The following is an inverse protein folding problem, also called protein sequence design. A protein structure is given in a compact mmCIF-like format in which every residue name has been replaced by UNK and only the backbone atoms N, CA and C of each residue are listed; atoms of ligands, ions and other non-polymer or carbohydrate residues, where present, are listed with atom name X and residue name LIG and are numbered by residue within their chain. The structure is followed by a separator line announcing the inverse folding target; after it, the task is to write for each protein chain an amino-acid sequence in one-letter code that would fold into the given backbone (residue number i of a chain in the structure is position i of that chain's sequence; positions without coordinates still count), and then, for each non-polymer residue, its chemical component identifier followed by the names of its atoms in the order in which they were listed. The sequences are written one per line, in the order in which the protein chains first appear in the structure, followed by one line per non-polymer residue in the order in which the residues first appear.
data_IF_098964378908
#
_entry.id   IF_098964378908
#
_cell.length_a   1.000
_cell.length_b   1.000
_cell.length_c   1.000
_cell.angle_alpha   90.00
_cell.angle_beta   90.00
_cell.angle_gamma   90.00
#
_symmetry.space_group_name_H-M   'P 1'
#
loop_
_entity.id
_entity.type
_entity.pdbx_description
1 polymer ?
#
# COMPACT_ATOMS: atom_id res chain seq x y z
N UNK A 1 11.99 0.09 22.13
CA UNK A 1 11.14 0.64 21.30
C UNK A 1 11.15 1.57 20.30
N UNK A 2 12.43 2.05 19.93
CA UNK A 2 13.01 2.88 19.10
C UNK A 2 13.35 2.09 17.37
N UNK A 3 14.14 1.03 17.90
CA UNK A 3 14.47 0.25 17.03
C UNK A 3 13.45 -0.59 16.00
N UNK A 4 12.43 -0.75 16.25
CA UNK A 4 11.61 -1.36 15.38
C UNK A 4 10.68 -0.06 14.37
N UNK A 5 10.59 1.07 15.04
CA UNK A 5 10.18 1.83 13.74
C UNK A 5 11.08 2.51 12.78
N UNK A 6 12.23 2.59 13.33
CA UNK A 6 13.72 2.65 12.28
C UNK A 6 13.32 1.49 11.37
N UNK A 7 13.59 0.45 11.76
CA UNK A 7 13.35 -1.03 10.58
C UNK A 7 11.98 -1.23 9.87
N UNK A 8 10.93 -0.05 10.33
CA UNK A 8 10.09 0.21 9.39
C UNK A 8 10.05 0.81 8.55
N UNK A 9 10.62 2.29 8.73
CA UNK A 9 10.99 3.07 8.15
C UNK A 9 11.61 3.05 6.86
N UNK A 10 12.84 1.97 7.18
CA UNK A 10 13.69 1.53 6.42
C UNK A 10 13.64 0.32 5.82
N UNK A 11 12.37 -0.10 5.48
CA UNK A 11 12.24 -1.48 5.10
C UNK A 11 11.91 -1.01 3.32
N UNK A 12 13.14 -0.74 2.76
CA UNK A 12 13.08 -0.44 1.32
C UNK A 12 12.75 -1.65 0.33
N UNK A 13 12.18 -2.25 0.68
CA UNK A 13 12.36 -4.05 -0.15
C UNK A 13 10.60 -3.89 -0.20
N UNK A 14 10.07 -2.98 0.43
CA UNK A 14 8.41 -2.98 0.23
C UNK A 14 7.85 -2.39 -1.13
N UNK A 15 8.37 -1.99 -1.66
CA UNK A 15 8.13 -1.24 -2.65
C UNK A 15 7.37 -2.02 -4.08
N UNK A 16 6.27 -1.51 -4.39
CA UNK A 16 5.47 -2.43 -5.17
C UNK A 16 5.87 -1.84 -6.75
N UNK A 17 5.86 -3.02 -7.64
CA UNK A 17 5.61 -2.07 -9.09
C UNK A 17 6.57 -1.04 -9.39
N UNK A 18 7.64 -0.99 -8.63
CA UNK A 18 8.42 0.10 -8.86
C UNK A 18 9.35 0.52 -9.83
N UNK A 19 8.98 -0.36 -10.97
CA UNK A 19 9.33 -0.02 -12.44
C UNK A 19 8.23 0.73 -13.58
N UNK A 20 7.59 1.10 -12.82
CA UNK A 20 6.38 1.66 -12.95
C UNK A 20 7.03 3.41 -12.62
N UNK A 21 7.17 3.54 -11.58
CA UNK A 21 8.14 4.53 -10.78
C UNK A 21 9.13 4.61 -11.34
N UNK A 22 9.84 3.85 -12.02
CA UNK A 22 11.33 4.27 -12.75
C UNK A 22 11.10 4.81 -13.95
N UNK A 23 9.93 4.22 -14.85
CA UNK A 23 9.72 4.74 -16.27
C UNK A 23 9.12 6.09 -16.31
N UNK A 24 8.58 6.66 -15.01
CA UNK A 24 8.01 7.96 -14.69
C UNK A 24 9.18 8.87 -14.42
N UNK A 25 10.35 8.01 -13.85
CA UNK A 25 11.44 9.22 -13.57
C UNK A 25 12.41 9.44 -14.88
N UNK A 26 12.44 7.93 -15.59
CA UNK A 26 13.29 8.40 -17.21
C UNK A 26 12.33 9.21 -17.79
N UNK A 27 10.75 9.20 -17.90
CA UNK A 27 10.46 10.33 -19.12
C UNK A 27 10.63 11.69 -18.14
N UNK A 28 10.97 11.75 -16.77
CA UNK A 28 10.71 13.09 -16.58
C UNK A 28 12.43 13.80 -16.83
N UNK A 29 13.26 12.79 -16.58
CA UNK A 29 14.58 12.84 -16.72
C UNK A 29 14.80 13.59 -18.25
N UNK A 30 14.11 12.50 -19.19
CA UNK A 30 14.11 13.17 -20.58
C UNK A 30 13.46 14.49 -21.03
N UNK A 31 12.26 14.74 -20.28
CA UNK A 31 11.78 16.01 -20.17
C UNK A 31 12.58 17.07 -20.04
N UNK A 32 12.69 17.63 -18.48
CA UNK A 32 14.01 17.96 -18.02
C UNK A 32 15.15 18.16 -18.82
N UNK A 33 16.00 17.52 -19.50
CA UNK A 33 16.87 17.45 -20.29
C UNK A 33 17.01 18.34 -21.71
N UNK A 34 15.13 17.48 -22.15
CA UNK A 34 15.28 18.47 -23.70
C UNK A 34 14.40 20.20 -23.31
N UNK A 35 14.17 20.01 -22.73
CA UNK A 35 13.58 21.59 -21.84
C UNK A 35 15.09 22.59 -21.91
N UNK A 36 15.65 22.09 -21.11
CA UNK A 36 17.17 23.05 -20.32
C UNK A 36 18.12 23.11 -21.99
N UNK A 37 18.24 22.09 -22.71
CA UNK A 37 19.05 21.93 -23.57
C UNK A 37 18.60 22.86 -24.63
N UNK A 38 17.11 22.72 -25.44
CA UNK A 38 17.07 23.02 -26.46
C UNK A 38 15.90 24.27 -26.73
N UNK A 39 15.21 24.43 -24.93
CA UNK A 39 14.56 25.62 -24.90
C UNK A 39 12.50 25.41 -25.93
N UNK A 40 12.82 24.86 -26.07
CA UNK A 40 11.82 24.48 -27.58
C UNK A 40 10.78 25.47 -27.61
N UNK A 41 10.31 26.29 -28.33
CA UNK A 41 9.48 27.24 -28.67
C UNK A 41 7.63 26.44 -29.00
N UNK A 42 7.59 25.14 -29.07
CA UNK A 42 6.77 24.34 -28.72
C UNK A 42 6.79 23.73 -27.38
N UNK A 43 6.24 24.34 -26.41
CA UNK A 43 5.72 24.01 -25.38
C UNK A 43 4.89 22.51 -25.27
N UNK A 44 3.86 22.98 -25.95
CA UNK A 44 3.10 21.78 -26.15
C UNK A 44 3.65 20.04 -25.44
N UNK A 45 4.60 19.70 -26.48
CA UNK A 45 5.15 18.49 -26.29
C UNK A 45 5.83 18.62 -25.33
N UNK A 46 6.44 19.08 -24.60
CA UNK A 46 7.16 19.06 -23.62
C UNK A 46 6.27 19.48 -22.35
N UNK A 47 5.05 19.85 -22.24
CA UNK A 47 4.10 19.69 -21.39
C UNK A 47 3.29 18.78 -21.28
N UNK A 48 3.52 17.75 -21.94
CA UNK A 48 2.65 16.13 -22.35
C UNK A 48 3.78 15.23 -22.03
N UNK A 49 5.22 15.79 -21.86
CA UNK A 49 6.27 14.30 -21.31
C UNK A 49 6.23 14.95 -19.80
N UNK A 50 5.71 16.15 -18.91
CA UNK A 50 5.56 15.99 -18.18
C UNK A 50 4.49 15.77 -17.53
N UNK A 51 3.22 15.81 -17.79
CA UNK A 51 2.19 14.92 -17.53
C UNK A 51 2.06 14.01 -17.61
N UNK A 52 2.83 13.15 -18.48
CA UNK A 52 2.56 11.42 -18.55
C UNK A 52 3.76 10.88 -18.01
N UNK A 53 4.72 11.85 -17.42
CA UNK A 53 5.19 11.31 -16.23
C UNK A 53 4.90 11.12 -14.63
N UNK A 54 3.78 12.64 -15.11
CA UNK A 54 3.21 12.68 -13.55
C UNK A 54 2.36 11.41 -13.41
N UNK A 55 1.39 11.14 -14.58
CA UNK A 55 0.17 10.19 -14.54
C UNK A 55 0.98 9.04 -14.27
N UNK A 56 2.41 8.55 -15.06
CA UNK A 56 2.67 7.07 -14.51
C UNK A 56 2.86 7.09 -12.51
N UNK A 57 3.71 8.38 -12.11
CA UNK A 57 3.66 8.18 -11.12
C UNK A 57 2.51 8.08 -10.10
N UNK A 58 1.32 8.83 -10.22
CA UNK A 58 -0.08 8.78 -10.06
C UNK A 58 -0.11 7.47 -10.07
N UNK A 59 -0.29 6.45 -11.23
CA UNK A 59 -0.67 5.40 -11.56
C UNK A 59 0.26 4.71 -10.68
N UNK A 60 1.55 4.62 -10.32
CA UNK A 60 2.41 3.49 -9.63
C UNK A 60 1.84 4.21 -8.35
N UNK A 61 1.24 4.84 -7.83
CA UNK A 61 0.94 5.39 -6.90
C UNK A 61 -0.85 4.55 -5.94
N UNK A 62 -1.28 4.42 -6.56
CA UNK A 62 -2.26 3.89 -6.77
C UNK A 62 -2.18 2.54 -6.85
N UNK A 63 -1.46 1.70 -7.68
CA UNK A 63 -0.93 0.03 -7.62
C UNK A 63 -0.12 0.08 -6.90
N UNK A 64 1.24 0.48 -6.57
CA UNK A 64 1.66 0.30 -4.94
C UNK A 64 0.81 0.20 -3.55
N UNK A 65 -0.46 1.38 -3.55
CA UNK A 65 -1.49 0.86 -2.87
C UNK A 65 -1.78 -0.14 -2.61
N UNK A 66 -2.75 -0.52 -3.36
CA UNK A 66 -3.18 -1.60 -3.66
C UNK A 66 -2.24 -2.98 -3.11
N UNK A 67 -1.47 -2.79 -3.87
CA UNK A 67 -0.16 -4.20 -3.62
C UNK A 67 -0.18 -4.35 -1.94
N UNK A 68 -0.23 -3.42 -1.39
CA UNK A 68 -0.25 -3.14 0.02
C UNK A 68 -1.33 -3.65 0.79
N UNK A 69 -2.93 -3.62 0.25
CA UNK A 69 -3.54 -3.80 1.08
C UNK A 69 -3.74 -5.36 0.99
N UNK A 70 -3.78 -5.68 2.15
CA UNK A 70 -3.58 -7.35 2.34
C UNK A 70 -5.01 -7.48 3.13
N UNK A 71 -5.74 -8.19 2.70
CA UNK A 71 -7.14 -8.82 2.77
C UNK A 71 -6.18 -10.02 4.14
N UNK A 72 -6.82 -9.82 5.37
CA UNK A 72 -6.18 -10.33 6.73
C UNK A 72 -6.08 -12.44 5.98
N UNK A 73 -5.14 -12.63 6.33
CA UNK A 73 -4.77 -14.57 6.10
C UNK A 73 -6.30 -15.35 6.29
N UNK A 74 -6.74 -14.96 7.51
CA UNK A 74 -8.21 -15.81 7.74
C UNK A 74 -9.47 -15.70 6.55
N UNK A 75 -9.27 -14.65 5.85
CA UNK A 75 -9.89 -14.28 4.86
C UNK A 75 -9.97 -15.18 3.19
N UNK A 76 -9.03 -15.89 3.41
CA UNK A 76 -8.35 -16.48 2.51
C UNK A 76 -8.49 -18.23 2.20
N UNK A 77 -9.13 -18.76 3.19
CA UNK A 77 -8.83 -20.27 3.08
C UNK A 77 -11.08 -20.36 3.93
N UNK A 78 -11.79 -19.85 2.93
CA UNK A 78 -13.06 -20.29 2.70
C UNK A 78 -13.57 -21.34 2.62
N UNK A 79 -13.08 -22.59 2.32
CA UNK A 79 -13.06 -23.65 2.15
C UNK A 79 -13.08 -24.79 2.88
N UNK A 80 -13.10 -24.22 4.30
CA UNK A 80 -12.06 -25.50 5.11
C UNK A 80 -12.77 -24.92 6.40
N UNK A 81 -13.78 -25.29 7.46
CA UNK A 81 -13.54 -24.87 9.12
C UNK A 81 -13.00 -24.90 9.65
N UNK A 82 -12.24 -26.19 9.61
CA UNK A 82 -10.97 -26.08 10.34
C UNK A 82 -10.07 -25.37 10.29
N UNK A 83 -9.28 -24.95 8.86
CA UNK A 83 -8.33 -23.94 8.55
C UNK A 83 -8.64 -22.75 8.97
N UNK A 84 -10.44 -22.47 9.00
CA UNK A 84 -10.37 -21.11 10.01
C UNK A 84 -10.25 -20.98 11.45
N UNK A 85 -10.91 -21.76 11.77
CA UNK A 85 -10.86 -21.76 12.92
C UNK A 85 -9.45 -22.06 13.88
N UNK A 86 -8.65 -22.62 13.43
CA UNK A 86 -7.19 -22.78 13.91
C UNK A 86 -6.63 -20.92 13.71
N UNK A 87 -6.64 -20.36 12.74
CA UNK A 87 -6.51 -19.19 12.85
C UNK A 87 -6.61 -18.56 13.43
N UNK A 88 -7.77 -18.49 14.30
CA UNK A 88 -8.24 -17.90 15.52
C UNK A 88 -7.53 -17.94 16.64
N UNK A 89 -6.83 -16.47 17.28
CA UNK A 89 -6.08 -16.33 18.06
C UNK A 89 -7.19 -16.67 19.59
N UNK A 90 -7.86 -17.61 19.75
CA UNK A 90 -8.33 -17.93 21.02
C UNK A 90 -7.77 -19.19 21.62
N UNK A 91 -8.79 -19.79 22.64
CA UNK A 91 -8.28 -20.89 23.47
C UNK A 91 -8.32 -22.29 22.95
N UNK A 92 -7.50 -23.22 22.91
CA UNK A 92 -8.00 -24.47 22.60
C UNK A 92 -9.32 -24.71 22.55
N UNK A 93 -9.94 -24.63 23.72
CA UNK A 93 -11.03 -25.02 24.01
C UNK A 93 -12.69 -24.32 23.12
N UNK A 94 -12.01 -23.00 23.17
CA UNK A 94 -13.16 -22.17 22.31
C UNK A 94 -12.61 -22.74 20.97
N UNK A 95 -11.63 -23.10 20.51
CA UNK A 95 -11.55 -23.59 19.29
C UNK A 95 -12.31 -24.96 18.78
N UNK A 96 -12.44 -26.03 19.51
CA UNK A 96 -13.20 -26.66 19.05
C UNK A 96 -14.64 -26.82 19.33
N UNK A 97 -15.21 -25.74 20.45
CA UNK A 97 -16.42 -25.39 20.69
C UNK A 97 -16.93 -24.77 19.49
N UNK A 98 -16.28 -23.72 18.71
CA UNK A 98 -16.60 -23.16 17.46
C UNK A 98 -16.69 -24.60 16.07
N UNK A 99 -15.45 -24.48 16.05
CA UNK A 99 -15.57 -25.61 15.26
C UNK A 99 -16.69 -26.75 14.99
N UNK A 100 -17.12 -27.19 16.31
CA UNK A 100 -18.23 -28.36 16.41
C UNK A 100 -19.66 -27.52 15.51
N UNK A 101 -19.84 -26.08 16.36
CA UNK A 101 -21.24 -25.28 15.84
C UNK A 101 -20.92 -24.78 14.74
N UNK A 102 -19.90 -24.75 13.76
CA UNK A 102 -20.12 -24.69 12.37
C UNK A 102 -20.37 -25.35 11.48
N UNK A 103 -19.50 -26.61 11.90
CA UNK A 103 -20.04 -28.20 11.13
C UNK A 103 -21.10 -28.58 11.63
N UNK A 104 -21.64 -28.31 13.06
CA UNK A 104 -23.31 -28.14 12.94
C UNK A 104 -24.26 -27.50 11.68
N UNK A 105 -23.91 -26.03 11.87
CA UNK A 105 -24.58 -25.47 10.72
C UNK A 105 -24.71 -25.72 9.88
N UNK A 106 -23.48 -25.90 9.18
CA UNK A 106 -23.41 -26.49 7.74
C UNK A 106 -24.20 -28.13 7.35
N UNK A 107 -23.62 -28.85 8.30
CA UNK A 107 -24.81 -30.07 8.41
C UNK A 107 -26.24 -29.65 8.26
N UNK A 108 -26.74 -28.88 9.02
CA UNK A 108 -28.02 -28.18 8.45
C UNK A 108 -28.29 -27.78 7.36
N UNK A 109 -27.49 -26.78 7.04
CA UNK A 109 -27.66 -26.62 5.45
C UNK A 109 -27.65 -27.22 4.15
N UNK A 110 -26.74 -28.82 4.41
CA UNK A 110 -26.74 -29.88 3.88
C UNK A 110 -28.13 -30.48 3.98
N UNK A 111 -28.29 -30.52 4.78
CA UNK A 111 -29.78 -30.97 5.30
C UNK A 111 -31.12 -29.98 4.50
N UNK A 112 -30.99 -28.92 3.92
CA UNK A 112 -31.86 -27.68 3.53
C UNK A 112 -31.28 -27.98 1.53
N UNK A 113 -30.62 -28.85 1.60
CA UNK A 113 -29.82 -28.76 0.09
C UNK A 113 -28.98 -28.30 -0.39
N UNK A 114 -27.99 -27.25 0.33
CA UNK A 114 -26.56 -27.22 0.25
C UNK A 114 -26.14 -28.29 -0.43
N UNK A 115 -24.91 -28.00 -1.26
CA UNK A 115 -23.34 -29.09 -1.78
C UNK A 115 -23.10 -28.49 -0.52
N UNK A 116 -22.28 -29.67 0.19
CA UNK A 116 -21.08 -29.76 1.46
C UNK A 116 -20.19 -28.52 1.16
N UNK A 117 -19.79 -28.04 -0.34
CA UNK A 117 -19.01 -26.96 -0.36
C UNK A 117 -19.78 -25.74 0.04
N UNK A 118 -21.26 -25.48 -0.91
CA UNK A 118 -21.91 -24.44 -0.20
C UNK A 118 -22.03 -24.02 1.13
N UNK A 119 -22.70 -25.05 1.92
CA UNK A 119 -22.80 -25.23 3.37
C UNK A 119 -21.90 -25.02 4.26
N UNK A 120 -20.92 -25.54 4.13
CA UNK A 120 -19.66 -24.59 4.76
C UNK A 120 -18.98 -23.66 4.61
N UNK A 121 -18.96 -23.25 3.33
CA UNK A 121 -18.59 -21.31 2.90
C UNK A 121 -20.24 -20.66 3.36
N UNK A 122 -21.11 -20.90 3.34
CA UNK A 122 -22.07 -20.36 3.87
C UNK A 122 -22.05 -20.33 5.09
N UNK A 123 -21.68 -21.17 5.92
CA UNK A 123 -21.28 -21.53 7.65
C UNK A 123 -20.27 -20.24 8.21
N UNK A 124 -19.27 -20.93 7.37
CA UNK A 124 -17.89 -19.62 7.14
C UNK A 124 -18.17 -18.14 7.22
N UNK A 125 -18.97 -17.96 6.16
CA UNK A 125 -19.34 -16.03 5.38
C UNK A 125 -20.13 -15.91 6.79
N UNK A 126 -21.52 -16.29 7.56
CA UNK A 126 -21.86 -15.95 8.43
C UNK A 126 -21.59 -15.84 9.59
N UNK A 127 -20.64 -16.50 10.02
CA UNK A 127 -19.66 -16.35 11.49
C UNK A 127 -18.70 -15.45 11.36
N UNK A 128 -17.94 -15.42 9.93
CA UNK A 128 -16.98 -14.24 9.64
C UNK A 128 -17.78 -13.15 9.80
N UNK A 129 -18.66 -12.64 9.24
CA UNK A 129 -19.62 -11.40 8.99
C UNK A 129 -19.95 -10.98 10.88
N UNK A 130 -20.07 -12.03 11.80
CA UNK A 130 -19.97 -11.12 13.20
C UNK A 130 -19.06 -11.50 13.52
N UNK A 131 -17.95 -12.24 13.50
CA UNK A 131 -16.36 -11.97 13.76
C UNK A 131 -15.99 -10.46 13.43
N UNK A 132 -16.24 -10.10 12.18
CA UNK A 132 -15.54 -9.04 11.91
C UNK A 132 -16.26 -7.89 12.16
N UNK A 133 -17.44 -7.67 12.70
CA UNK A 133 -18.14 -6.81 13.51
C UNK A 133 -17.68 -6.72 14.86
N UNK A 134 -17.43 -7.81 15.57
CA UNK A 134 -17.00 -7.79 16.85
C UNK A 134 -15.51 -7.96 17.10
N UNK A 135 -14.41 -8.29 16.01
CA UNK A 135 -13.24 -7.74 16.07
C UNK A 135 -13.21 -6.36 15.75
N UNK A 136 -13.52 -5.75 14.66
CA UNK A 136 -13.76 -4.40 14.11
C UNK A 136 -13.42 -3.34 15.12
N UNK A 137 -14.07 -3.66 16.69
CA UNK A 137 -13.34 -3.05 17.85
C UNK A 137 -12.42 -3.11 18.78
N UNK A 138 -11.58 -4.64 17.90
CA UNK A 138 -10.33 -4.80 18.79
C UNK A 138 -9.18 -5.07 17.86
N UNK A 139 -9.37 -5.50 16.56
CA UNK A 139 -8.00 -5.34 15.61
C UNK A 139 -8.46 -5.10 14.00
N UNK A 140 -7.62 -4.15 13.68
CA UNK A 140 -7.92 -3.63 11.93
C UNK A 140 -8.17 -4.68 11.01
N UNK A 141 -9.57 -4.95 10.53
CA UNK A 141 -9.30 -5.44 9.45
C UNK A 141 -8.46 -5.19 8.48
N UNK A 142 -7.67 -3.94 7.82
CA UNK A 142 -6.58 -4.13 7.12
C UNK A 142 -5.72 -3.89 8.42
N UNK A 143 -4.75 -4.72 7.87
CA UNK A 143 -2.84 -4.45 8.72
C UNK A 143 -2.83 -3.66 7.07
N UNK A 144 -2.17 -2.13 7.49
CA UNK A 144 -2.05 -1.79 6.69
C UNK A 144 -0.64 -1.60 7.26
N UNK A 145 0.15 -2.43 6.68
CA UNK A 145 1.77 -2.25 7.19
C UNK A 145 2.17 -0.56 6.73
N UNK A 146 1.92 -0.16 7.86
CA UNK A 146 2.17 1.37 7.73
C UNK A 146 3.34 1.62 6.63
N UNK A 147 3.16 2.93 5.69
CA UNK A 147 3.44 2.97 4.52
C UNK A 147 5.00 3.81 5.36
N UNK A 148 5.18 3.77 6.19
CA UNK A 148 6.45 4.30 6.66
C UNK A 148 7.70 4.33 5.90
N UNK A 149 7.55 3.23 4.90
CA UNK A 149 8.81 2.91 3.59
C UNK A 149 8.51 4.26 2.81
N UNK A 150 7.85 4.96 2.75
CA UNK A 150 7.45 6.23 2.20
C UNK A 150 8.56 7.57 2.81
N UNK A 151 8.17 7.43 3.80
CA UNK A 151 9.18 8.57 4.87
C UNK A 151 10.43 8.50 4.71
N UNK A 152 10.71 6.75 4.61
CA UNK A 152 12.22 6.35 4.48
C UNK A 152 13.17 6.86 3.10
N UNK A 153 12.18 6.46 1.82
CA UNK A 153 13.03 6.93 1.01
C UNK A 153 12.45 8.64 0.54
N UNK A 154 11.54 9.45 1.29
CA UNK A 154 11.08 10.47 1.36
C UNK A 154 12.48 10.97 2.12
N UNK A 155 13.10 10.45 2.82
CA UNK A 155 14.40 11.16 3.89
C UNK A 155 15.64 10.81 3.36
N UNK A 156 15.68 9.76 2.36
CA UNK A 156 17.02 9.21 1.70
C UNK A 156 16.67 10.32 0.26
N UNK A 157 15.63 10.57 -0.52
CA UNK A 157 16.15 11.32 -1.80
C UNK A 157 16.25 12.85 -1.12
N UNK A 158 15.66 13.29 0.02
CA UNK A 158 15.74 14.81 0.18
C UNK A 158 17.31 14.51 0.96
N UNK A 159 17.82 13.87 1.88
CA UNK A 159 19.01 13.91 2.21
C UNK A 159 20.41 14.06 1.22
N UNK A 160 19.97 13.06 -0.01
CA UNK A 160 20.70 12.94 -1.45
C UNK A 160 20.73 14.78 -1.91
N UNK A 161 19.26 14.88 -2.43
CA UNK A 161 18.89 16.12 -3.02
C UNK A 161 20.34 17.17 -2.13
N UNK A 162 20.07 17.24 -0.67
CA UNK A 162 20.39 18.35 0.29
C UNK A 162 22.19 18.16 -0.30
N UNK A 163 22.67 16.94 -0.05
CA UNK A 163 24.05 16.54 -0.46
C UNK A 163 25.03 16.70 -1.63
N UNK A 164 24.05 16.75 -2.46
CA UNK A 164 24.01 16.97 -4.01
C UNK A 164 24.09 18.69 -4.36
N UNK A 165 23.24 19.52 -3.62
CA UNK A 165 23.29 20.90 -3.32
C UNK A 165 24.46 21.70 -3.07
N UNK A 166 24.47 20.92 -2.07
CA UNK A 166 26.13 21.49 -0.75
C UNK A 166 27.19 21.18 -1.84
N UNK A 167 27.91 19.59 -2.22
CA UNK A 167 28.61 19.52 -2.90
C UNK A 167 28.60 20.79 -4.33
N UNK A 168 27.75 20.76 -5.10
CA UNK A 168 27.21 21.93 -6.51
C UNK A 168 28.27 23.34 -6.07
N UNK A 169 27.90 23.35 -4.58
CA UNK A 169 28.12 24.91 -4.14
C UNK A 169 29.46 24.92 -3.55
N UNK A 170 29.96 24.33 -2.72
CA UNK A 170 31.24 23.90 -2.79
C UNK A 170 32.23 23.58 -3.61
N UNK A 171 32.36 23.13 -4.88
CA UNK A 171 32.68 22.78 -5.86
C UNK A 171 32.73 24.08 -6.61
N UNK A 172 31.91 25.25 -6.99
CA UNK A 172 31.18 25.72 -7.83
C UNK A 172 30.93 25.40 -9.74
N UNK A 173 30.59 23.72 -9.51
CA UNK A 173 30.05 23.03 -10.09
C UNK A 173 29.00 22.69 -10.26
N UNK A 174 28.26 23.72 -10.94
CA UNK A 174 26.95 23.91 -11.52
C UNK A 174 26.50 22.91 -12.84
N UNK A 175 26.40 21.93 -13.41
CA UNK A 175 25.89 21.06 -13.85
C UNK A 175 24.99 20.53 -14.34
N UNK A 176 24.43 20.58 -15.46
CA UNK A 176 23.17 20.11 -15.65
C UNK A 176 22.60 18.67 -15.53
N UNK A 177 23.39 17.60 -15.38
CA UNK A 177 23.00 16.82 -14.67
C UNK A 177 22.81 16.36 -12.94
N UNK A 178 23.64 17.63 -12.56
CA UNK A 178 23.40 17.86 -11.28
C UNK A 178 22.43 18.39 -10.83
N UNK A 179 21.97 19.34 -11.62
CA UNK A 179 20.82 20.23 -11.61
C UNK A 179 19.45 19.19 -11.59
N UNK A 180 19.80 18.32 -12.70
CA UNK A 180 18.32 17.51 -13.26
C UNK A 180 18.44 16.86 -11.79
N UNK A 181 19.18 16.05 -11.42
CA UNK A 181 19.09 15.05 -10.23
C UNK A 181 18.85 15.43 -8.90
N UNK A 182 19.46 16.72 -8.43
CA UNK A 182 18.69 17.31 -7.28
C UNK A 182 17.48 17.96 -7.31
N UNK A 183 16.91 18.49 -8.52
CA UNK A 183 15.62 18.84 -8.88
C UNK A 183 14.43 17.51 -8.34
N UNK A 184 14.96 16.59 -9.18
CA UNK A 184 14.02 15.24 -9.55
C UNK A 184 14.08 14.29 -7.68
N UNK A 185 15.55 14.44 -7.68
CA UNK A 185 15.36 13.79 -5.69
C UNK A 185 14.48 14.60 -4.94
N UNK A 186 14.19 16.15 -4.86
CA UNK A 186 13.16 17.17 -4.21
C UNK A 186 12.57 16.75 -4.34
N UNK A 187 12.00 16.97 -5.78
CA UNK A 187 10.46 16.91 -6.17
C UNK A 187 9.63 15.42 -5.68
N UNK A 188 10.20 14.10 -5.83
CA UNK A 188 9.94 13.02 -5.81
C UNK A 188 9.80 12.72 -4.22
N UNK A 189 11.06 13.68 -3.26
CA UNK A 189 10.98 13.10 -2.53
C UNK A 189 9.87 14.02 -1.89
N UNK A 190 9.49 14.61 -2.06
CA UNK A 190 8.02 15.33 -1.56
C UNK A 190 6.80 14.95 -2.18
N UNK A 191 7.10 14.10 -2.84
CA UNK A 191 5.98 13.31 -3.48
C UNK A 191 5.70 12.14 -2.72
N UNK A 192 6.57 11.59 -2.12
CA UNK A 192 6.60 10.42 -1.04
C UNK A 192 6.15 10.49 0.36
N UNK A 193 6.26 11.76 0.55
CA UNK A 193 5.53 12.54 2.36
C UNK A 193 4.15 12.77 1.55
N UNK A 194 3.83 13.57 0.49
CA UNK A 194 2.27 14.08 0.19
C UNK A 194 1.70 12.30 0.40
N UNK A 195 2.62 11.01 -0.72
CA UNK A 195 2.29 10.08 -0.84
C UNK A 195 1.70 8.97 0.51
N UNK A 196 2.33 8.98 1.24
CA UNK A 196 2.36 8.35 2.94
C UNK A 196 1.24 9.39 3.72
N UNK A 197 0.81 10.60 3.39
CA UNK A 197 -0.70 11.33 4.01
C UNK A 197 -1.47 11.20 3.49
N UNK A 198 -1.51 10.88 1.66
CA UNK A 198 -2.51 10.55 0.76
C UNK A 198 -3.15 9.02 1.58
N UNK A 199 -2.02 8.12 1.55
CA UNK A 199 -2.38 6.65 2.17
C UNK A 199 -3.17 6.19 3.39
N UNK A 200 -2.85 7.28 4.43
CA UNK A 200 -3.27 7.56 5.91
C UNK A 200 -4.91 8.46 5.64
N UNK A 201 -4.86 9.04 4.65
CA UNK A 201 -6.75 9.69 4.33
C UNK A 201 -7.53 8.31 3.91
N UNK A 202 -6.88 7.79 3.24
CA UNK A 202 -7.79 6.54 2.38
C UNK A 202 -7.76 5.67 3.08
N UNK A 203 -6.96 4.50 4.08
CA UNK A 203 -7.15 4.51 4.93
C UNK A 203 -8.17 4.65 5.96
N UNK A 204 -8.22 6.28 6.53
CA UNK A 204 -9.31 6.24 7.50
C UNK A 204 -10.49 6.63 6.96
N UNK A 205 -10.47 6.79 5.92
CA UNK A 205 -12.07 6.76 4.64
C UNK A 205 -12.57 5.63 4.42
N UNK A 206 -11.43 4.50 4.07
CA UNK A 206 -12.04 3.06 3.64
C UNK A 206 -12.77 2.67 5.27
N UNK A 207 -11.98 2.62 6.11
CA UNK A 207 -12.43 2.61 7.76
C UNK A 207 -13.80 3.24 7.84
N UNK A 208 -13.60 4.04 8.05
CA UNK A 208 -15.04 4.77 8.37
C UNK A 208 -15.97 4.53 7.67
N UNK A 209 -16.14 4.27 5.73
CA UNK A 209 -17.00 3.80 5.39
C UNK A 209 -17.42 1.92 5.58
N UNK A 210 -16.46 1.13 6.11
CA UNK A 210 -16.69 0.16 6.48
C UNK A 210 -17.74 0.09 7.61
N UNK A 211 -16.79 0.87 8.51
CA UNK A 211 -17.52 1.11 9.98
C UNK A 211 -19.83 1.60 9.83
N UNK A 212 -19.53 2.41 8.63
CA UNK A 212 -20.67 3.12 8.62
C UNK A 212 -21.60 2.05 7.63
N UNK A 213 -21.21 1.45 6.67
CA UNK A 213 -21.97 0.28 6.10
C UNK A 213 -22.61 -0.78 7.08
N UNK A 214 -21.42 -1.10 8.11
CA UNK A 214 -22.29 -1.92 8.84
C UNK A 214 -22.84 -2.00 10.27
N UNK A 215 -22.83 -0.13 10.83
CA UNK A 215 -23.91 0.41 11.45
C UNK A 215 -25.25 0.53 11.19
#
# INVERSE_FOLDING_TARGET
MRSTLLRKIFSLGELRYGWLLAISVAVCVVAFYVDEQWNPREQLWLSLFYFASFLLAVLWGGANYVGHIRVNAMYRKQHDIAAYVNQLAISAEDKTELRNYLEDYAADLERQGRTKEEAKREAVSQFKVKEFLSMSKHTRPFESHGHHYLIGYAAIALAAAAAAALIEVLTDSFSLPGLIATTLLTVYGICFIGLFALYKLVDKFLYKKLQDYFS
#
